data_IF_585902560099
#
_entry.id   IF_585902560099
#
_cell.length_a   1.000
_cell.length_b   1.000
_cell.length_c   1.000
_cell.angle_alpha   90.00
_cell.angle_beta   90.00
_cell.angle_gamma   90.00
#
_symmetry.space_group_name_H-M   'P 1'
#
loop_
_entity.id
_entity.type
_entity.pdbx_description
1 polymer ?
#
# COMPACT_ATOMS: atom_id res chain seq x y z
N UNK A 1 -1.58 -5.96 -2.01
CA UNK A 1 -0.83 -6.59 -2.80
C UNK A 1 -0.54 -8.25 -2.01
N UNK A 2 -0.44 -7.80 -0.17
CA UNK A 2 0.58 -9.17 0.22
C UNK A 2 -1.35 -10.07 0.55
N UNK A 3 -1.77 -9.62 0.93
CA UNK A 3 -3.62 -10.35 1.02
C UNK A 3 -3.29 -11.01 -0.37
N UNK A 4 -3.49 -10.16 -1.49
CA UNK A 4 -3.90 -10.88 -2.90
C UNK A 4 -2.88 -11.75 -3.86
N UNK A 5 -1.63 -11.30 -2.99
CA UNK A 5 -0.95 -12.98 -3.27
C UNK A 5 -1.20 -14.41 -2.41
N UNK A 6 -2.00 -14.38 -1.84
CA UNK A 6 -2.54 -15.66 -0.80
C UNK A 6 -1.11 -16.39 -0.09
N UNK A 7 -0.09 -15.33 -0.43
CA UNK A 7 0.94 -15.71 0.85
C UNK A 7 1.22 -15.46 2.28
N UNK A 8 0.23 -14.34 2.32
CA UNK A 8 -0.18 -13.62 3.77
C UNK A 8 -1.42 -13.64 3.90
N UNK A 9 -1.54 -13.32 5.64
CA UNK A 9 -3.18 -13.49 5.74
C UNK A 9 -3.38 -12.38 7.32
N UNK A 10 -4.15 -11.96 7.45
CA UNK A 10 -4.12 -10.76 8.44
C UNK A 10 -3.31 -11.00 10.06
N UNK A 11 -3.14 -12.29 10.37
CA UNK A 11 -2.77 -12.84 11.24
C UNK A 11 -1.47 -13.72 10.96
N UNK A 12 -0.84 -13.37 10.10
CA UNK A 12 1.07 -14.17 9.42
C UNK A 12 1.61 -13.49 10.34
N UNK A 13 2.51 -14.15 10.68
CA UNK A 13 3.52 -13.22 12.26
C UNK A 13 4.81 -12.94 11.09
N UNK A 14 5.42 -11.79 11.42
CA UNK A 14 6.32 -11.29 10.55
C UNK A 14 7.24 -10.49 11.79
N UNK A 15 8.64 -10.87 11.79
CA UNK A 15 9.56 -10.62 12.53
C UNK A 15 10.19 -9.35 12.39
N UNK A 16 9.87 -8.76 13.35
CA UNK A 16 11.12 -7.57 12.91
C UNK A 16 11.33 -6.91 13.78
N UNK A 17 12.33 -8.21 14.84
CA UNK A 17 13.25 -7.81 16.02
C UNK A 17 14.68 -7.59 14.72
N UNK A 18 15.94 -7.06 15.11
CA UNK A 18 15.36 -6.17 16.35
C UNK A 18 15.00 -4.62 16.34
N UNK A 19 14.07 -4.44 15.26
CA UNK A 19 13.92 -3.44 14.61
C UNK A 19 14.79 -2.31 13.83
N UNK A 20 15.34 -3.28 12.79
CA UNK A 20 16.44 -3.57 11.98
C UNK A 20 16.41 -4.23 10.88
N UNK A 21 16.82 -4.11 9.98
CA UNK A 21 16.86 -4.60 8.93
C UNK A 21 17.74 -4.55 7.75
N UNK A 22 18.84 -5.12 8.09
CA UNK A 22 19.84 -4.71 6.78
C UNK A 22 19.50 -5.20 4.82
N UNK A 23 19.62 -4.57 4.14
CA UNK A 23 19.37 -5.11 3.24
C UNK A 23 20.45 -4.55 2.32
N UNK A 24 21.57 -5.58 1.44
CA UNK A 24 22.41 -5.39 0.88
C UNK A 24 23.66 -4.04 1.89
N UNK A 25 23.60 -2.77 1.68
CA UNK A 25 24.66 -1.85 2.23
C UNK A 25 23.68 -0.97 2.91
N UNK A 26 22.06 -1.16 3.09
CA UNK A 26 21.44 0.19 3.64
C UNK A 26 20.47 -0.80 4.94
N UNK A 27 19.95 0.01 5.86
CA UNK A 27 19.71 -0.35 7.12
C UNK A 27 17.95 0.38 6.92
N UNK A 28 17.18 -0.62 7.30
CA UNK A 28 16.15 0.03 7.07
C UNK A 28 15.77 -0.20 8.83
N UNK A 29 14.84 0.78 9.65
CA UNK A 29 14.94 1.09 10.77
C UNK A 29 13.19 1.44 11.47
N UNK A 30 13.29 0.51 12.51
CA UNK A 30 12.03 1.39 13.05
C UNK A 30 11.75 1.98 14.38
N UNK A 31 11.13 2.65 14.78
CA UNK A 31 10.98 3.71 16.00
C UNK A 31 11.44 2.90 17.18
N UNK A 32 11.09 1.53 17.85
CA UNK A 32 11.19 0.57 18.31
C UNK A 32 11.73 -0.96 18.22
N UNK A 33 11.88 -2.06 18.97
CA UNK A 33 12.00 -2.50 19.18
C UNK A 33 10.22 -3.59 19.43
N UNK A 34 9.71 -3.94 18.09
CA UNK A 34 8.72 -4.51 17.86
C UNK A 34 8.00 -6.12 18.22
N UNK A 35 9.79 -6.61 18.52
CA UNK A 35 9.85 -7.95 17.36
C UNK A 35 8.58 -9.05 16.82
N UNK A 36 8.21 -9.21 17.32
CA UNK A 36 7.11 -10.32 16.29
C UNK A 36 5.74 -9.69 16.33
N UNK A 37 5.20 -9.47 15.19
CA UNK A 37 4.01 -8.41 14.79
C UNK A 37 3.29 -9.65 13.84
N UNK A 38 2.21 -9.27 14.59
CA UNK A 38 0.89 -10.03 12.98
C UNK A 38 1.13 -8.47 11.61
N UNK A 39 0.63 -9.45 10.75
CA UNK A 39 0.32 -8.27 9.48
C UNK A 39 -0.39 -7.27 9.56
N UNK A 40 -1.39 -7.35 10.54
CA UNK A 40 -2.30 -6.20 10.88
C UNK A 40 -1.30 -5.26 11.81
N UNK A 41 -0.53 -5.85 12.54
CA UNK A 41 -0.07 -4.76 13.76
C UNK A 41 0.83 -3.96 12.76
N UNK A 42 1.86 -5.00 11.56
CA UNK A 42 2.61 -4.37 10.95
C UNK A 42 2.17 -2.90 10.19
N UNK A 43 0.75 -2.84 9.84
CA UNK A 43 -0.03 -1.59 9.79
C UNK A 43 -0.54 -0.33 10.88
N UNK A 44 -0.73 -1.06 11.79
CA UNK A 44 -1.39 -0.28 12.87
C UNK A 44 -0.12 0.32 13.28
N UNK A 45 1.36 -0.31 13.98
CA UNK A 45 2.43 0.11 14.28
C UNK A 45 3.43 0.79 13.60
N UNK A 46 2.99 0.95 12.18
CA UNK A 46 3.97 1.96 10.98
C UNK A 46 4.64 1.04 10.95
N UNK A 47 5.72 -0.29 10.78
CA UNK A 47 6.91 -0.76 10.78
C UNK A 47 7.13 -1.51 9.73
N UNK A 48 8.03 -0.41 9.66
CA UNK A 48 8.98 0.01 8.20
C UNK A 48 9.47 -1.28 7.88
N UNK A 49 10.40 -1.98 9.25
CA UNK A 49 11.23 -3.02 8.85
C UNK A 49 10.14 -4.64 8.79
N UNK A 50 8.62 -4.58 9.39
CA UNK A 50 7.68 -5.55 8.68
C UNK A 50 7.39 -5.31 7.32
N UNK A 51 7.22 -4.27 6.83
CA UNK A 51 6.06 -3.39 5.40
C UNK A 51 7.61 -4.15 4.48
N UNK A 52 9.13 -3.92 4.91
CA UNK A 52 10.19 -4.45 3.82
C UNK A 52 10.35 -5.69 3.81
N UNK A 53 10.23 -6.51 4.97
CA UNK A 53 9.89 -7.96 4.65
C UNK A 53 8.62 -8.49 4.26
N UNK A 54 7.42 -8.02 4.32
CA UNK A 54 6.31 -8.33 3.51
C UNK A 54 6.98 -8.24 1.96
N UNK A 55 7.28 -6.71 1.66
CA UNK A 55 7.60 -6.38 0.30
C UNK A 55 8.78 -7.56 -0.34
N UNK A 56 9.58 -7.67 0.39
CA UNK A 56 10.92 -8.60 -0.17
C UNK A 56 10.35 -9.62 -0.27
N UNK A 57 9.50 -10.42 0.46
CA UNK A 57 8.31 -11.81 0.58
C UNK A 57 7.44 -12.02 -0.74
N UNK A 58 6.97 -11.05 -1.90
CA UNK A 58 6.60 -10.70 -2.88
C UNK A 58 7.41 -10.36 -4.08
N UNK A 59 6.15 -10.91 -5.18
CA UNK A 59 7.49 -10.42 -6.30
C UNK A 59 7.42 -9.04 -6.38
N UNK A 60 8.76 -8.06 -6.86
CA UNK A 60 8.49 -6.48 -7.22
C UNK A 60 7.43 -6.52 -7.96
N UNK A 61 7.07 -7.08 -9.10
CA UNK A 61 6.30 -7.16 -10.22
C UNK A 61 4.69 -7.14 -9.74
N UNK A 62 4.39 -7.99 -8.77
CA UNK A 62 3.00 -7.74 -7.87
C UNK A 62 2.90 -6.45 -7.26
N UNK A 63 4.14 -6.19 -6.16
CA UNK A 63 3.58 -5.09 -5.60
C UNK A 63 3.58 -4.00 -6.35
N UNK A 64 4.26 -3.64 -7.27
CA UNK A 64 3.88 -2.74 -8.37
C UNK A 64 2.87 -2.85 -9.29
N UNK A 65 2.30 -3.84 -9.57
CA UNK A 65 1.03 -4.27 -10.67
C UNK A 65 -0.16 -3.43 -9.42
N UNK A 66 0.00 -4.16 -8.19
CA UNK A 66 -1.16 -3.35 -7.57
C UNK A 66 -0.70 -1.97 -7.49
N UNK A 67 -0.03 -1.43 -7.40
CA UNK A 67 -0.26 0.13 -7.06
C UNK A 67 -0.56 0.58 -8.48
N UNK A 68 -0.22 -0.13 -10.09
CA UNK A 68 -0.72 0.21 -11.03
C UNK A 68 -2.35 0.21 -11.42
N UNK A 69 -2.77 -0.60 -10.90
CA UNK A 69 -3.54 -1.23 -11.30
C UNK A 69 -4.47 -0.39 -10.13
N UNK A 70 -4.57 0.21 -8.81
CA UNK A 70 -5.39 0.98 -7.80
C UNK A 70 -4.77 2.81 -8.47
N UNK A 71 -4.32 3.27 -9.57
CA UNK A 71 -4.54 4.27 -9.87
C UNK A 71 -2.66 5.41 -10.88
N UNK A 72 -1.65 4.67 -9.27
CA UNK A 72 -0.49 5.27 -9.60
C UNK A 72 0.25 5.17 -10.39
N UNK A 73 0.98 6.04 -10.89
CA UNK A 73 1.94 6.04 -12.18
C UNK A 73 1.41 6.94 -13.50
N UNK A 74 -0.19 6.98 -12.94
CA UNK A 74 -1.23 7.47 -14.59
C UNK A 74 -2.04 8.61 -14.01
N UNK A 75 -2.79 9.10 -15.23
CA UNK A 75 -3.24 10.34 -14.72
C UNK A 75 -4.58 10.27 -14.18
N UNK A 76 -5.35 11.19 -13.62
CA UNK A 76 -6.58 10.29 -12.83
C UNK A 76 -7.31 10.75 -13.94
N UNK A 77 -7.91 11.18 -14.90
CA UNK A 77 -8.42 11.42 -15.93
C UNK A 77 -9.74 12.89 -15.76
N UNK A 78 -9.17 13.20 -14.86
CA UNK A 78 -9.96 14.08 -14.09
C UNK A 78 -10.45 16.14 -14.96
N UNK A 79 -9.63 15.38 -16.26
CA UNK A 79 -9.65 16.65 -17.31
C UNK A 79 -9.22 18.14 -16.44
N UNK A 80 -8.86 18.46 -15.44
CA UNK A 80 -7.68 19.54 -15.51
C UNK A 80 -6.68 19.91 -15.80
N UNK A 81 -6.51 21.17 -16.32
CA UNK A 81 -4.92 21.78 -17.02
C UNK A 81 -3.98 21.08 -15.59
N UNK A 82 -2.70 20.78 -16.44
CA UNK A 82 -1.69 20.50 -15.25
C UNK A 82 -1.61 19.24 -14.64
N UNK A 83 -2.61 18.38 -14.65
CA UNK A 83 -2.43 16.65 -14.41
C UNK A 83 -0.78 16.16 -14.68
N UNK A 84 -0.58 15.47 -13.48
CA UNK A 84 1.22 14.91 -13.63
C UNK A 84 0.62 13.02 -13.33
N UNK A 85 1.33 12.45 -14.14
CA UNK A 85 1.44 11.17 -13.32
C UNK A 85 1.85 10.89 -12.26
N UNK A 86 2.78 11.71 -11.65
CA UNK A 86 3.57 11.18 -10.34
C UNK A 86 4.70 10.39 -11.51
N UNK A 87 5.42 9.67 -10.15
CA UNK A 87 6.69 8.61 -10.71
C UNK A 87 6.84 7.41 -9.81
N UNK A 88 6.99 6.13 -10.83
CA UNK A 88 6.89 4.98 -10.22
C UNK A 88 8.15 4.63 -11.04
N UNK A 89 9.50 4.68 -10.66
CA UNK A 89 10.26 3.20 -11.61
C UNK A 89 9.38 2.06 -11.78
N UNK A 90 9.98 1.08 -13.06
CA UNK A 90 10.17 0.16 -13.35
C UNK A 90 10.96 -0.79 -11.97
N UNK A 91 10.56 -2.25 -11.90
CA UNK A 91 11.55 -2.79 -10.74
C UNK A 91 12.77 -3.05 -11.52
N UNK A 92 13.43 -2.31 -10.31
CA UNK A 92 15.30 -2.31 -11.26
C UNK A 92 15.75 -4.20 -10.72
N UNK A 93 15.08 -4.89 -10.21
CA UNK A 93 15.72 -6.03 -9.08
C UNK A 93 16.58 -5.85 -8.07
N UNK A 94 16.86 -4.81 -7.45
CA UNK A 94 17.47 -4.05 -6.42
C UNK A 94 17.13 -4.42 -5.04
N UNK A 95 17.81 -5.03 -4.31
CA UNK A 95 16.51 -5.61 -3.26
C UNK A 95 15.93 -4.69 -2.51
N UNK A 96 16.71 -3.39 -2.00
CA UNK A 96 16.49 -2.40 -1.00
C UNK A 96 15.64 -1.78 -2.04
N UNK A 97 15.50 -1.48 -3.02
CA UNK A 97 14.14 -0.60 -3.57
C UNK A 97 13.13 -1.29 -3.59
N UNK A 98 12.91 -2.60 -3.83
CA UNK A 98 11.84 -3.22 -3.50
C UNK A 98 11.37 -3.20 -1.67
N UNK A 99 12.52 -3.24 -1.24
CA UNK A 99 11.97 -3.11 0.52
C UNK A 99 11.60 -1.82 0.83
N UNK A 100 12.08 -1.17 0.14
CA UNK A 100 11.71 0.14 0.73
C UNK A 100 10.06 1.43 -0.16
N UNK A 101 9.73 0.42 -1.40
CA UNK A 101 8.47 0.68 -1.77
C UNK A 101 7.61 -0.26 -0.97
N UNK A 102 7.72 -0.91 -0.08
CA UNK A 102 6.90 -1.68 0.77
C UNK A 102 6.11 -1.14 1.75
N UNK A 103 6.77 0.45 2.16
CA UNK A 103 6.50 1.49 2.89
C UNK A 103 6.68 2.72 2.18
N UNK A 104 6.37 3.04 0.48
CA UNK A 104 6.51 4.13 -0.17
C UNK A 104 7.59 4.96 -0.40
N UNK A 105 8.39 4.65 0.04
CA UNK A 105 9.76 5.09 -0.65
C UNK A 105 9.92 4.62 -1.97
N UNK A 106 10.46 5.87 -2.68
CA UNK A 106 10.77 5.63 -3.81
C UNK A 106 9.74 6.11 -5.40
N UNK A 107 8.51 6.44 -4.68
CA UNK A 107 7.36 6.22 -5.30
C UNK A 107 6.78 8.09 -4.99
N UNK A 108 6.33 8.92 -6.50
CA UNK A 108 5.66 10.07 -6.47
C UNK A 108 4.50 10.31 -6.85
N UNK A 109 3.61 10.28 -5.74
CA UNK A 109 1.66 10.62 -6.45
C UNK A 109 1.60 11.74 -5.89
N UNK A 110 0.19 12.01 -6.59
CA UNK A 110 -0.49 13.46 -6.44
C UNK A 110 -1.46 12.88 -5.42
N UNK A 111 -1.70 14.19 -4.65
CA UNK A 111 -2.90 13.69 -3.39
C UNK A 111 -3.87 13.00 -4.25
N UNK A 112 -4.71 13.34 -5.46
CA UNK A 112 -5.76 12.88 -6.35
C UNK A 112 -5.21 11.86 -6.14
N UNK A 113 -4.26 11.21 -6.61
CA UNK A 113 -4.21 9.64 -6.82
C UNK A 113 -4.18 8.74 -5.80
N UNK A 114 -3.46 9.28 -4.68
CA UNK A 114 -3.75 8.78 -3.23
C UNK A 114 -5.12 9.01 -3.06
N UNK A 115 -5.82 9.52 -3.11
CA UNK A 115 -7.71 9.76 -2.42
C UNK A 115 -7.99 8.59 -3.62
N UNK A 116 -7.72 8.77 -5.04
CA UNK A 116 -8.16 7.44 -5.63
C UNK A 116 -7.87 6.10 -5.47
N UNK A 117 -6.57 6.07 -4.71
CA UNK A 117 -6.60 4.82 -4.08
C UNK A 117 -7.16 4.17 -2.99
N UNK A 118 -7.05 5.21 -2.13
CA UNK A 118 -7.78 4.80 -0.85
C UNK A 118 -9.08 4.29 -1.15
N UNK A 119 -9.68 5.32 -2.09
CA UNK A 119 -11.40 5.22 -2.75
C UNK A 119 -11.53 3.71 -2.86
N UNK A 120 -10.26 2.82 -3.63
CA UNK A 120 -10.26 1.77 -3.98
C UNK A 120 -10.93 0.75 -2.61
N UNK A 121 -10.35 0.84 -1.43
CA UNK A 121 -10.80 0.28 -0.54
C UNK A 121 -12.42 0.41 0.05
N UNK A 122 -12.53 1.46 0.11
CA UNK A 122 -13.95 1.74 0.35
C UNK A 122 -14.98 1.36 -0.42
N UNK A 123 -14.76 1.33 -1.85
CA UNK A 123 -15.65 0.84 -2.83
C UNK A 123 -15.65 -0.87 -3.50
N UNK A 124 -15.08 -1.51 -2.25
CA UNK A 124 -15.29 -3.28 -1.75
C UNK A 124 -13.99 -3.73 -2.99
N UNK A 125 -12.70 -2.67 -3.36
CA UNK A 125 -11.66 -3.67 -4.00
C UNK A 125 -12.56 -2.77 -5.75
N UNK A 126 -13.16 -1.91 -5.80
CA UNK A 126 -12.87 -1.29 -7.09
C UNK A 126 -12.66 -0.20 -7.01
N UNK A 127 -11.67 0.23 -8.37
CA UNK A 127 -11.69 1.63 -8.61
C UNK A 127 -12.40 2.39 -9.75
N UNK A 128 -12.91 3.66 -9.24
CA UNK A 128 -13.68 4.24 -10.08
C UNK A 128 -13.20 5.45 -10.75
N UNK A 129 -13.34 6.02 -12.29
CA UNK A 129 -13.07 7.32 -12.75
C UNK A 129 -13.09 8.39 -11.81
N UNK A 130 -12.84 9.10 -11.55
CA UNK A 130 -12.42 10.04 -11.00
C UNK A 130 -12.81 10.96 -12.21
N UNK A 131 -14.26 12.07 -11.41
CA UNK A 131 -15.13 13.31 -12.20
C UNK A 131 -15.78 14.28 -11.23
N UNK A 132 -15.20 15.51 -11.62
CA UNK A 132 -15.51 16.70 -11.38
C UNK A 132 -17.54 16.97 -11.27
N UNK A 133 -18.06 16.34 -12.25
CA UNK A 133 -19.50 16.28 -12.38
C UNK A 133 -20.24 14.96 -11.75
N UNK A 134 -21.18 15.32 -10.96
CA UNK A 134 -21.88 14.27 -10.46
C UNK A 134 -22.65 13.82 -11.14
N UNK A 135 -22.66 12.31 -10.75
CA UNK A 135 -23.41 11.56 -11.69
C UNK A 135 -24.68 11.03 -10.83
N UNK A 136 -25.50 10.35 -11.80
CA UNK A 136 -26.84 10.06 -10.96
C UNK A 136 -26.75 8.75 -10.67
N UNK A 137 -25.59 8.16 -11.46
CA UNK A 137 -25.69 6.84 -11.27
C UNK A 137 -23.94 6.22 -11.26
N UNK A 138 -23.65 5.97 -9.79
CA UNK A 138 -22.49 5.32 -9.79
C UNK A 138 -21.65 4.66 -11.78
N UNK A 139 -20.61 4.84 -11.95
CA UNK A 139 -19.99 4.20 -13.19
C UNK A 139 -19.99 2.82 -12.18
N UNK A 140 -19.45 1.91 -13.42
CA UNK A 140 -18.87 0.66 -13.00
C UNK A 140 -17.73 0.82 -12.76
N UNK A 141 -17.33 0.84 -11.63
CA UNK A 141 -15.59 0.44 -11.37
C UNK A 141 -15.07 -0.95 -11.47
N UNK A 142 -13.92 -0.87 -12.53
CA UNK A 142 -12.66 -2.07 -12.30
C UNK A 142 -12.46 -2.61 -10.81
N UNK A 143 -12.73 -3.82 -10.85
CA UNK A 143 -12.28 -4.84 -9.90
C UNK A 143 -10.73 -4.65 -9.61
N UNK A 144 -9.85 -4.24 -8.73
CA UNK A 144 -8.32 -4.19 -8.57
C UNK A 144 -8.36 -5.55 -7.34
N UNK A 145 -9.36 -5.74 -6.85
CA UNK A 145 -8.68 -6.32 -5.23
C UNK A 145 -9.97 -6.88 -5.19
N UNK A 146 -10.07 -7.95 -4.37
CA UNK A 146 -11.18 -8.84 -3.63
C UNK A 146 -11.89 -7.93 -2.69
N UNK A 147 -13.23 -7.85 -2.49
CA UNK A 147 -13.58 -7.04 -1.69
C UNK A 147 -13.45 -7.79 0.10
N UNK A 148 -13.22 -8.81 0.21
CA UNK A 148 -12.58 -9.32 1.19
C UNK A 148 -11.51 -8.59 1.90
N UNK A 149 -10.52 -8.43 0.64
CA UNK A 149 -8.64 -8.05 1.17
C UNK A 149 -9.51 -6.67 1.44
N UNK A 150 -10.22 -5.44 0.79
CA UNK A 150 -10.46 -4.50 1.19
C UNK A 150 -11.25 -4.18 2.30
N UNK A 151 -12.26 -4.78 2.66
CA UNK A 151 -12.51 -5.27 4.14
C UNK A 151 -11.93 -5.35 5.12
N UNK A 152 -10.91 -6.27 5.30
CA UNK A 152 -9.58 -6.64 6.23
C UNK A 152 -8.33 -5.25 6.08
N UNK A 153 -8.39 -4.74 5.13
CA UNK A 153 -7.16 -3.60 4.87
C UNK A 153 -7.98 -2.66 5.54
N UNK A 154 -9.35 -2.40 5.32
CA UNK A 154 -10.33 -1.08 6.32
C UNK A 154 -10.08 -1.60 7.62
N UNK A 155 -10.15 -3.09 8.25
CA UNK A 155 -9.99 -2.98 9.58
C UNK A 155 -8.67 -2.62 10.03
N UNK A 156 -7.69 -3.02 9.39
CA UNK A 156 -6.26 -3.00 9.82
C UNK A 156 -6.00 -1.01 9.91
N UNK A 157 -6.50 -0.91 9.03
CA UNK A 157 -6.52 0.96 8.83
C UNK A 157 -7.07 1.38 10.32
N UNK A 158 -8.48 1.33 10.45
CA UNK A 158 -9.15 1.42 12.08
C UNK A 158 -8.57 1.06 13.08
N UNK A 159 -7.77 0.22 13.18
CA UNK A 159 -6.97 -0.25 14.27
C UNK A 159 -5.88 0.95 14.44
N UNK A 160 -5.13 1.77 13.04
CA UNK A 160 -4.09 2.24 13.35
C UNK A 160 -4.48 3.61 13.95
N UNK A 161 -5.62 3.92 13.65
CA UNK A 161 -6.29 4.92 14.41
C UNK A 161 -6.79 5.12 15.93
N UNK A 162 -6.74 3.97 16.22
CA UNK A 162 -7.03 3.58 17.79
C UNK A 162 -6.17 4.05 18.34
N UNK A 163 -6.41 3.76 19.82
CA UNK A 163 -5.32 4.46 21.23
C UNK A 163 -3.73 3.84 20.59
N UNK A 164 -3.87 2.55 20.53
CA UNK A 164 -2.81 1.79 20.25
C UNK A 164 -2.11 1.77 19.15
N UNK A 165 -2.72 2.86 17.87
CA UNK A 165 -2.41 3.06 16.64
C UNK A 165 -1.03 3.77 16.83
N UNK A 166 -0.78 4.00 15.60
CA UNK A 166 0.31 5.38 15.29
C UNK A 166 -0.59 6.98 14.61
N UNK A 167 -2.10 6.20 14.45
CA UNK A 167 -2.71 7.56 13.36
C UNK A 167 -3.19 8.56 14.58
N UNK A 168 -3.51 8.73 16.04
CA UNK A 168 -3.73 9.59 16.38
C UNK A 168 -3.09 10.83 16.93
#
# INVERSE_FOLDING_TARGET
AALESGKFFPHTMIDTAPGLLTVGRSTIRDTHNYGQLTLAQVIEKSSNVGAARIALALSGRGLRDMFVKTGFGAITGVELPGEVTGRMNPPSGVPIELATLGYGYGISVTPLQLARAYSVLANGGRVLPVSLLRHDTLPDGERVMSEQTARQVRGMLEQAVSQDGTGV
#
